data_IF_396555657120
#
_entry.id   IF_396555657120
#
_cell.length_a   1.000
_cell.length_b   1.000
_cell.length_c   1.000
_cell.angle_alpha   90.00
_cell.angle_beta   90.00
_cell.angle_gamma   90.00
#
_symmetry.space_group_name_H-M   'P 1'
#
loop_
_entity.id
_entity.type
_entity.pdbx_description
1 polymer ?
#
# COMPACT_ATOMS: atom_id res chain seq x y z
N UNK A 1 -9.43 0.33 36.29
CA UNK A 1 -8.66 0.29 35.00
C UNK A 1 -8.17 -1.22 34.95
N UNK A 2 -8.03 -2.11 34.29
CA UNK A 2 -7.81 -2.84 33.43
C UNK A 2 -6.71 -2.75 32.83
N UNK A 3 -5.42 -3.63 33.45
CA UNK A 3 -4.40 -3.30 32.89
C UNK A 3 -4.29 -4.09 31.14
N UNK A 4 -3.65 -3.13 30.56
CA UNK A 4 -3.35 -3.52 29.25
C UNK A 4 -2.32 -4.96 28.80
N UNK A 5 -3.13 -5.81 28.04
CA UNK A 5 -1.74 -6.86 27.99
C UNK A 5 -0.99 -6.72 26.96
N UNK A 6 0.37 -6.94 26.48
CA UNK A 6 1.07 -6.94 24.98
C UNK A 6 0.28 -8.55 24.72
N UNK A 7 0.19 -8.33 23.53
CA UNK A 7 0.00 -9.78 22.83
C UNK A 7 1.19 -9.83 21.84
N UNK A 8 1.44 -11.09 21.83
CA UNK A 8 2.71 -11.54 20.79
C UNK A 8 1.95 -12.39 20.04
N UNK A 9 1.88 -12.55 18.37
CA UNK A 9 1.42 -12.78 17.33
C UNK A 9 2.51 -13.85 16.90
N UNK A 10 1.73 -15.04 16.50
CA UNK A 10 2.44 -16.03 15.80
C UNK A 10 2.64 -15.60 14.46
N UNK A 11 3.13 -16.39 13.36
CA UNK A 11 3.35 -15.70 12.11
C UNK A 11 1.77 -16.25 11.25
N UNK A 12 1.98 -17.49 11.81
CA UNK A 12 0.50 -18.08 11.17
C UNK A 12 -0.72 -17.37 11.17
N UNK A 13 -0.78 -16.62 12.41
CA UNK A 13 -2.17 -16.49 13.00
C UNK A 13 -2.17 -14.63 12.17
N UNK A 14 -1.06 -14.21 11.38
CA UNK A 14 -1.00 -13.10 10.98
C UNK A 14 -0.88 -12.68 9.69
N UNK A 15 -0.82 -14.07 8.82
CA UNK A 15 -0.79 -14.25 7.54
C UNK A 15 -2.03 -13.44 6.77
N UNK A 16 -3.36 -14.05 7.32
CA UNK A 16 -4.79 -13.61 6.50
C UNK A 16 -4.88 -12.52 6.82
N UNK A 17 -4.43 -11.42 7.98
CA UNK A 17 -4.78 -10.25 8.08
C UNK A 17 -3.76 -9.13 7.32
N UNK A 18 -2.17 -9.73 7.12
CA UNK A 18 -1.11 -9.19 6.10
C UNK A 18 -1.62 -9.41 4.64
N UNK A 19 -2.17 -10.35 4.58
CA UNK A 19 -2.66 -10.65 2.89
C UNK A 19 -4.15 -9.56 2.55
N UNK A 20 -4.86 -9.60 3.64
CA UNK A 20 -6.06 -8.47 3.14
C UNK A 20 -5.97 -6.79 3.52
N UNK A 21 -4.91 -6.46 4.79
CA UNK A 21 -4.92 -5.42 4.80
C UNK A 21 -3.87 -5.07 3.13
N UNK A 22 -2.72 -6.07 2.72
CA UNK A 22 -1.80 -5.27 1.84
C UNK A 22 -3.17 -5.89 0.29
N UNK A 23 -3.64 -6.02 0.45
CA UNK A 23 -4.95 -6.21 -0.99
C UNK A 23 -5.96 -4.88 -1.14
N UNK A 24 -6.11 -4.72 -0.12
CA UNK A 24 -7.07 -3.25 0.25
C UNK A 24 -6.03 -2.46 -0.04
N UNK A 25 -5.02 -2.26 0.72
CA UNK A 25 -4.13 -0.72 0.45
C UNK A 25 -3.67 -1.09 -1.03
N UNK A 26 -3.08 -2.39 -1.81
CA UNK A 26 -2.66 -2.54 -3.32
C UNK A 26 -3.94 -2.14 -4.38
N UNK A 27 -5.07 -2.29 -3.68
CA UNK A 27 -6.15 -2.16 -4.62
C UNK A 27 -6.48 -0.59 -5.00
N UNK A 28 -6.70 0.24 -3.61
CA UNK A 28 -6.59 1.88 -3.59
C UNK A 28 -5.25 2.09 -4.86
N UNK A 29 -3.87 1.46 -4.08
CA UNK A 29 -2.25 2.12 -5.03
C UNK A 29 -2.86 2.28 -6.50
N UNK A 30 -3.68 0.87 -6.44
CA UNK A 30 -3.55 0.49 -8.32
C UNK A 30 -4.36 0.90 -9.00
N UNK A 31 -5.37 1.85 -7.81
CA UNK A 31 -6.30 2.76 -8.88
C UNK A 31 -5.67 4.74 -9.57
N UNK A 32 -5.18 4.07 -11.08
CA UNK A 32 -4.44 5.58 -11.09
C UNK A 32 -5.08 7.12 -10.82
N UNK A 33 -4.06 7.74 -10.70
CA UNK A 33 -4.24 9.24 -9.70
C UNK A 33 -4.53 8.77 -8.20
N UNK A 34 -4.84 8.34 -7.48
CA UNK A 34 -5.37 7.66 -6.51
C UNK A 34 -3.55 7.20 -5.77
N UNK A 35 -3.09 6.53 -6.65
CA UNK A 35 -1.96 6.41 -6.24
C UNK A 35 -1.00 7.38 -6.13
N UNK A 36 -1.36 8.62 -6.11
CA UNK A 36 -0.12 9.53 -5.91
C UNK A 36 -0.55 10.04 -4.46
N UNK A 37 -1.43 9.53 -3.51
CA UNK A 37 -2.19 9.57 -2.10
C UNK A 37 -1.74 8.03 -1.85
N UNK A 38 -0.12 8.60 -1.30
CA UNK A 38 0.69 7.39 -0.17
C UNK A 38 0.26 6.91 0.89
N UNK A 39 -0.65 7.42 1.00
CA UNK A 39 -1.77 7.43 2.48
C UNK A 39 -1.86 6.14 2.29
N UNK A 40 -2.39 5.86 1.14
CA UNK A 40 -3.12 4.13 0.87
C UNK A 40 -2.30 3.05 1.73
N UNK A 41 -0.60 3.09 1.35
CA UNK A 41 0.61 2.32 1.92
C UNK A 41 0.17 2.19 3.18
N UNK A 42 -0.30 3.17 4.24
CA UNK A 42 -0.55 3.53 5.61
C UNK A 42 -1.46 2.78 6.16
N UNK A 43 -2.49 3.00 5.33
CA UNK A 43 -3.83 2.38 5.65
C UNK A 43 -3.86 0.87 5.87
N UNK A 44 -3.17 0.36 4.76
CA UNK A 44 -2.98 -0.76 4.24
C UNK A 44 -2.26 -1.67 5.60
N UNK A 45 -1.42 -0.99 6.44
CA UNK A 45 -0.51 -1.60 7.38
C UNK A 45 -1.35 -1.45 8.82
N UNK A 46 -2.11 -0.32 8.89
CA UNK A 46 -2.85 0.15 9.86
C UNK A 46 -4.01 -0.97 9.92
N UNK A 47 -4.89 -1.22 8.81
CA UNK A 47 -5.94 -1.85 8.98
C UNK A 47 -5.31 -3.46 8.96
N UNK A 48 -4.15 -3.74 8.78
CA UNK A 48 -3.34 -5.36 9.10
C UNK A 48 -3.14 -6.05 10.78
N UNK A 49 -2.73 -4.85 11.28
CA UNK A 49 -2.51 -4.41 12.75
C UNK A 49 -3.88 -4.58 13.25
N UNK A 50 -5.05 -3.56 12.55
CA UNK A 50 -6.21 -3.51 13.68
C UNK A 50 -7.18 -5.41 13.19
N UNK A 51 -6.87 -5.67 12.32
CA UNK A 51 -7.86 -6.59 12.11
C UNK A 51 -6.63 -7.60 12.99
N UNK A 52 -5.62 -8.11 12.86
CA UNK A 52 -5.19 -8.41 13.66
C UNK A 52 -4.97 -8.65 15.58
N UNK A 53 -5.45 -7.62 15.43
CA UNK A 53 -5.54 -7.53 17.10
C UNK A 53 -6.94 -8.53 17.22
N UNK A 54 -7.86 -7.68 16.41
CA UNK A 54 -9.60 -8.37 16.82
C UNK A 54 -9.54 -9.51 16.54
N UNK A 55 -8.30 -10.35 15.94
CA UNK A 55 -8.39 -12.11 15.89
C UNK A 55 -7.81 -12.81 17.17
N UNK A 56 -6.80 -11.83 17.94
CA UNK A 56 -5.86 -12.60 19.15
C UNK A 56 -6.22 -11.79 20.11
N UNK A 57 -6.97 -10.38 20.30
CA UNK A 57 -7.50 -10.02 21.50
C UNK A 57 -9.02 -10.57 22.15
N UNK A 58 -8.95 -11.88 22.70
CA UNK A 58 -10.31 -12.09 22.88
C UNK A 58 -10.64 -11.71 23.98
N UNK A 59 -10.18 -10.32 24.72
CA UNK A 59 -10.85 -9.97 26.22
C UNK A 59 -10.51 -8.28 26.24
N UNK A 60 -10.39 -7.87 24.71
CA UNK A 60 -10.77 -6.47 24.54
C UNK A 60 -9.87 -5.22 25.09
N UNK A 61 -8.94 -6.14 26.08
CA UNK A 61 -7.83 -5.02 26.81
C UNK A 61 -6.55 -5.16 25.97
N UNK A 62 -6.30 -6.25 24.91
CA UNK A 62 -4.38 -6.15 24.91
C UNK A 62 -4.05 -5.37 23.40
N UNK A 63 -3.12 -5.02 23.34
CA UNK A 63 -2.30 -4.58 22.05
C UNK A 63 -1.46 -5.08 21.16
N UNK A 64 -1.05 -4.86 20.50
CA UNK A 64 -0.10 -5.68 19.30
C UNK A 64 1.00 -4.95 19.61
N UNK A 65 2.17 -5.69 19.94
CA UNK A 65 3.63 -5.39 20.20
C UNK A 65 4.07 -5.04 18.78
N UNK A 66 4.52 -4.01 19.22
CA UNK A 66 5.06 -2.65 18.64
C UNK A 66 6.12 -3.55 17.42
N UNK A 67 6.60 -4.21 17.55
CA UNK A 67 7.84 -4.77 16.87
C UNK A 67 7.06 -5.91 15.56
N UNK A 68 5.86 -6.15 16.56
CA UNK A 68 5.21 -7.24 15.53
C UNK A 68 4.30 -6.73 14.48
N UNK A 69 3.71 -5.26 15.13
CA UNK A 69 2.91 -4.22 14.43
C UNK A 69 4.11 -3.70 12.97
N UNK A 70 5.23 -3.64 13.67
CA UNK A 70 6.10 -2.93 12.47
C UNK A 70 6.43 -4.00 11.07
N UNK A 71 6.42 -5.05 11.62
CA UNK A 71 6.55 -6.12 10.72
C UNK A 71 6.25 -6.56 9.71
N UNK A 72 4.17 -7.19 10.64
CA UNK A 72 3.26 -7.14 9.66
C UNK A 72 2.54 -6.31 8.94
N UNK A 73 2.62 -4.81 9.71
CA UNK A 73 2.22 -3.40 8.85
C UNK A 73 2.89 -3.64 7.66
N UNK A 74 4.56 -3.66 7.31
CA UNK A 74 5.75 -3.63 6.07
C UNK A 74 4.90 -4.73 5.32
N UNK A 75 5.11 -5.93 5.83
CA UNK A 75 4.78 -7.15 4.92
C UNK A 75 3.61 -6.67 4.59
N UNK A 76 2.34 -6.18 4.74
CA UNK A 76 1.15 -5.68 4.32
C UNK A 76 1.53 -4.73 3.11
N UNK A 77 2.47 -3.55 3.35
CA UNK A 77 2.91 -2.72 2.41
C UNK A 77 3.82 -3.67 1.08
N UNK A 78 4.01 -4.45 1.29
CA UNK A 78 4.78 -5.61 0.11
C UNK A 78 3.65 -6.31 -0.46
N UNK A 79 2.90 -6.92 0.21
CA UNK A 79 1.96 -7.22 -0.39
C UNK A 79 1.21 -6.20 -1.51
N UNK A 80 0.80 -5.08 -0.94
CA UNK A 80 0.64 -3.75 -1.65
C UNK A 80 1.40 -3.67 -2.76
N UNK A 81 2.06 -3.24 -2.49
CA UNK A 81 3.10 -2.67 -3.68
C UNK A 81 3.09 -4.30 -5.04
N UNK A 82 2.98 -5.73 -4.91
CA UNK A 82 2.64 -6.31 -6.06
C UNK A 82 1.32 -6.31 -6.43
N UNK A 83 0.19 -6.27 -5.44
CA UNK A 83 -0.62 -5.65 -6.10
C UNK A 83 -1.06 -4.56 -7.01
N UNK A 84 -0.39 -3.59 -6.53
CA UNK A 84 -0.31 -2.14 -7.10
C UNK A 84 0.26 -2.29 -8.38
N UNK A 85 1.46 -2.80 -8.60
CA UNK A 85 2.01 -3.06 -9.72
C UNK A 85 1.41 -3.90 -10.82
N UNK A 86 0.63 -4.62 -10.47
CA UNK A 86 -0.11 -5.66 -11.32
C UNK A 86 -0.95 -4.85 -11.83
N UNK A 87 -1.91 -4.29 -11.02
CA UNK A 87 -2.91 -3.41 -11.47
C UNK A 87 -2.34 -2.07 -12.45
N UNK A 88 -1.05 -2.09 -12.57
CA UNK A 88 -0.55 -0.84 -13.50
C UNK A 88 -0.12 -1.17 -14.31
N UNK A 89 -0.10 -2.82 -14.24
CA UNK A 89 0.24 -2.83 -15.86
C UNK A 89 -0.89 -3.34 -16.25
N UNK A 90 -2.03 -4.13 -15.47
CA UNK A 90 -3.71 -4.52 -16.25
C UNK A 90 -3.83 -3.16 -17.01
N UNK A 91 -3.60 -1.68 -16.26
CA UNK A 91 -4.24 -0.61 -16.95
C UNK A 91 -3.04 -0.35 -18.08
N UNK A 92 -1.70 -0.14 -17.89
CA UNK A 92 -1.17 0.46 -19.21
C UNK A 92 -1.46 -0.47 -20.26
N UNK A 93 -2.10 -1.72 -20.28
CA UNK A 93 -2.46 -2.46 -21.17
C UNK A 93 -3.84 -2.00 -21.77
N UNK A 94 -4.78 -2.22 -20.90
CA UNK A 94 -6.09 -1.89 -21.02
C UNK A 94 -6.60 -0.15 -21.68
N UNK A 95 -5.73 1.04 -20.93
CA UNK A 95 -6.07 1.61 -20.70
C UNK A 95 -5.20 2.57 -21.97
N UNK A 96 -4.21 2.51 -22.27
CA UNK A 96 -3.62 2.80 -22.73
C UNK A 96 -4.22 4.04 -23.67
N UNK A 97 -5.31 4.04 -24.43
CA UNK A 97 -5.08 5.09 -25.05
C UNK A 97 -5.97 6.09 -24.90
N UNK A 98 -6.47 5.76 -23.11
CA UNK A 98 -7.35 6.90 -22.44
C UNK A 98 -6.25 7.74 -22.17
N UNK A 99 -4.71 7.19 -21.36
CA UNK A 99 -3.52 7.61 -20.66
C UNK A 99 -3.00 8.95 -21.62
N UNK A 100 -2.88 8.36 -22.66
CA UNK A 100 -2.65 9.46 -23.78
C UNK A 100 -3.21 10.55 -23.98
N UNK A 101 -4.94 10.13 -23.71
CA UNK A 101 -5.95 11.36 -24.16
C UNK A 101 -5.79 12.50 -22.68
N UNK A 102 -6.04 11.20 -21.89
CA UNK A 102 -5.29 12.62 -20.48
C UNK A 102 -3.92 12.91 -20.11
N UNK A 103 -3.30 13.27 -20.72
CA UNK A 103 -2.19 13.56 -20.73
C UNK A 103 -2.12 15.10 -21.83
N UNK A 104 -2.89 14.64 -22.81
CA UNK A 104 -3.41 15.32 -24.01
C UNK A 104 -4.31 16.74 -23.54
N UNK A 105 -4.73 16.27 -22.58
CA UNK A 105 -5.74 16.59 -21.64
C UNK A 105 -4.74 17.77 -20.46
N UNK A 106 -4.41 17.17 -19.96
CA UNK A 106 -3.34 17.91 -18.96
C UNK A 106 -2.44 19.33 -19.73
N UNK A 107 -1.85 18.80 -21.22
CA UNK A 107 -1.47 19.72 -21.70
C UNK A 107 -2.36 21.22 -22.52
N UNK A 108 -3.50 20.74 -22.53
CA UNK A 108 -4.44 21.83 -23.07
C UNK A 108 -5.01 22.22 -21.81
N UNK A 109 -5.13 22.03 -20.59
CA UNK A 109 -5.53 22.89 -19.62
C UNK A 109 -4.37 23.75 -18.87
N UNK A 110 -3.24 23.86 -19.30
CA UNK A 110 -1.79 24.98 -19.25
C UNK A 110 -0.74 24.36 -18.52
N UNK A 111 -0.82 22.57 -18.41
CA UNK A 111 0.06 21.94 -17.68
C UNK A 111 1.08 21.89 -18.46
N UNK A 112 2.78 21.93 -18.28
CA UNK A 112 3.87 22.21 -19.05
C UNK A 112 3.86 20.37 -19.31
N UNK A 113 4.54 20.01 -20.54
CA UNK A 113 4.32 19.12 -21.23
C UNK A 113 5.09 17.70 -20.58
N UNK A 114 6.27 18.01 -19.93
CA UNK A 114 7.36 17.24 -19.40
C UNK A 114 6.76 16.85 -17.65
N UNK A 115 6.04 18.06 -17.22
CA UNK A 115 5.20 17.89 -16.16
C UNK A 115 3.84 16.54 -16.22
N UNK A 116 2.81 17.08 -17.10
CA UNK A 116 2.23 16.12 -17.76
C UNK A 116 3.12 14.37 -18.08
N UNK A 117 3.76 14.68 -18.71
CA UNK A 117 4.31 13.15 -19.32
C UNK A 117 5.00 12.38 -17.76
N UNK A 118 5.34 13.57 -16.87
CA UNK A 118 5.91 12.61 -15.68
C UNK A 118 4.81 11.83 -15.00
N UNK A 119 4.00 13.32 -14.88
CA UNK A 119 2.28 12.88 -13.86
C UNK A 119 1.72 11.31 -14.44
N UNK A 120 1.60 11.24 -15.58
CA UNK A 120 1.16 10.16 -16.26
C UNK A 120 2.12 8.88 -16.28
N UNK A 121 3.43 9.01 -16.09
CA UNK A 121 4.73 7.85 -15.83
C UNK A 121 4.25 7.44 -14.07
N UNK A 122 4.27 8.64 -13.37
CA UNK A 122 3.88 7.95 -11.85
C UNK A 122 2.44 7.31 -12.00
N UNK A 123 1.74 7.90 -12.31
CA UNK A 123 0.17 6.57 -12.17
C UNK A 123 0.43 5.66 -12.78
N UNK A 124 0.91 5.49 -13.72
CA UNK A 124 0.87 3.85 -14.53
C UNK A 124 2.43 3.65 -14.93
N UNK A 125 2.49 2.30 -14.94
CA UNK A 125 3.72 2.05 -16.10
C UNK A 125 3.99 2.17 -17.07
N UNK A 126 5.12 2.77 -16.96
CA UNK A 126 5.99 3.26 -18.50
C UNK A 126 5.05 2.39 -19.71
N UNK A 127 4.29 3.02 -21.12
CA UNK A 127 3.90 2.20 -21.68
C UNK A 127 4.47 1.14 -22.54
N UNK A 128 5.66 1.26 -22.67
CA UNK A 128 6.35 0.68 -23.20
C UNK A 128 6.89 -0.79 -23.06
N UNK A 129 6.40 -1.26 -21.24
CA UNK A 129 6.37 -2.38 -21.21
C UNK A 129 7.68 -3.11 -20.80
N UNK A 130 8.80 -2.23 -21.00
CA UNK A 130 9.75 -2.99 -20.62
C UNK A 130 10.20 -3.61 -19.58
N UNK A 131 10.49 -4.78 -19.77
CA UNK A 131 10.65 -5.96 -18.07
C UNK A 131 11.43 -5.19 -17.03
N UNK A 132 12.96 -4.81 -17.53
CA UNK A 132 13.80 -4.43 -16.32
C UNK A 132 13.05 -2.97 -15.92
N UNK A 133 12.47 -2.06 -16.27
CA UNK A 133 11.52 -0.93 -15.86
C UNK A 133 10.74 -1.06 -14.67
N UNK A 134 9.66 -2.38 -14.89
CA UNK A 134 9.24 -2.62 -14.31
C UNK A 134 9.54 -3.08 -13.51
N UNK A 135 10.86 -4.10 -13.02
CA UNK A 135 11.17 -4.68 -12.12
C UNK A 135 12.01 -3.64 -10.99
N UNK A 136 12.58 -2.95 -11.65
CA UNK A 136 12.89 -1.74 -10.92
C UNK A 136 11.66 -0.99 -10.48
N UNK A 137 10.52 -1.21 -10.89
CA UNK A 137 9.59 0.44 -10.34
C UNK A 137 8.61 -0.28 -9.26
N UNK A 138 8.50 -2.10 -9.37
CA UNK A 138 8.36 -3.00 -8.91
C UNK A 138 9.32 -3.20 -7.47
N UNK A 139 10.87 -2.92 -7.19
CA UNK A 139 11.54 -2.85 -6.45
C UNK A 139 11.48 -1.77 -5.63
N UNK A 140 11.43 -0.76 -6.16
CA UNK A 140 11.31 0.75 -5.31
C UNK A 140 9.68 0.79 -4.82
N UNK A 141 8.69 0.42 -4.96
CA UNK A 141 7.47 0.18 -4.75
C UNK A 141 7.56 -0.65 -3.54
N UNK A 142 8.13 -1.28 -3.08
CA UNK A 142 8.04 -2.68 -2.56
C UNK A 142 8.91 -1.83 -0.97
N UNK A 143 10.24 -1.38 -1.42
CA UNK A 143 10.93 -0.45 0.00
C UNK A 143 9.82 0.30 0.31
N UNK A 144 9.05 0.99 -0.95
CA UNK A 144 8.34 2.06 0.28
C UNK A 144 7.44 2.02 0.52
N UNK A 145 6.85 0.87 0.33
CA UNK A 145 5.53 0.29 0.71
C UNK A 145 5.62 -0.37 1.95
N UNK A 146 6.90 -0.84 2.18
CA UNK A 146 7.22 -1.57 3.20
C UNK A 146 7.30 -0.69 4.08
N UNK A 147 8.16 0.50 4.40
CA UNK A 147 8.55 1.61 5.24
C UNK A 147 6.91 2.12 5.70
N UNK A 148 6.18 2.42 4.46
CA UNK A 148 4.67 3.39 4.79
C UNK A 148 3.52 2.45 5.78
N UNK A 149 3.69 0.55 4.98
CA UNK A 149 2.98 -0.02 5.47
C UNK A 149 3.69 -0.47 7.45
N UNK A 150 4.40 -0.17 7.44
CA UNK A 150 5.49 -0.28 8.85
C UNK A 150 4.84 1.04 9.98
N UNK A 151 5.08 1.95 9.39
CA UNK A 151 4.51 2.92 9.95
C UNK A 151 2.72 2.96 10.00
N UNK A 152 2.01 2.75 9.67
CA UNK A 152 0.64 2.45 9.77
C UNK A 152 0.28 1.26 10.51
N UNK A 153 0.93 0.43 10.62
CA UNK A 153 1.24 -0.81 11.53
C UNK A 153 1.67 -0.21 13.46
N UNK A 154 2.55 0.73 13.26
CA UNK A 154 3.01 1.16 14.52
C UNK A 154 2.15 2.15 14.60
N UNK A 155 1.25 3.05 14.08
CA UNK A 155 -0.07 3.65 14.27
C UNK A 155 -0.95 3.30 14.93
N UNK A 156 -1.52 1.71 14.36
CA UNK A 156 -2.68 0.86 14.64
C UNK A 156 -2.15 0.60 16.05
N UNK A 157 -0.94 0.13 16.25
CA UNK A 157 -0.60 -0.19 17.63
C UNK A 157 -0.80 1.14 18.93
N UNK A 158 -0.59 2.11 18.65
CA UNK A 158 -0.60 3.10 19.59
C UNK A 158 -1.44 3.28 20.06
N UNK A 159 -2.65 3.71 18.28
CA UNK A 159 -4.22 3.93 19.09
C UNK A 159 -4.68 2.68 19.65
N UNK A 160 -3.80 1.35 19.61
CA UNK A 160 -4.53 0.62 20.59
C UNK A 160 -4.08 0.51 22.17
N UNK A 161 -2.88 1.46 22.67
CA UNK A 161 -2.61 1.49 23.66
C UNK A 161 -3.69 2.77 24.40
N UNK A 162 -4.69 3.57 23.93
CA UNK A 162 -5.14 4.35 24.28
C UNK A 162 -6.63 3.92 24.62
#
# INVERSE_FOLDING_TARGET
PRARVELSVKPSEAVSSTIFGGIVGGFLLGIPFLNLLLVWGVLGGFLTVHLLKMRVDKFGNGYIKNSDALLFGGLSGVVSAFIATLFNVVYAVLLKDWFVQAGEFLVSSGMDSALADVTIKLCVTDLSLSLPFILLKLIAMIILFAVLGAVGGALSSEFSKR
#
